data_IF_402391227358
#
_entry.id   IF_402391227358
#
_cell.length_a   1.000
_cell.length_b   1.000
_cell.length_c   1.000
_cell.angle_alpha   90.00
_cell.angle_beta   90.00
_cell.angle_gamma   90.00
#
_symmetry.space_group_name_H-M   'P 1'
#
loop_
_entity.id
_entity.type
_entity.pdbx_description
1 polymer ?
#
# COMPACT_ATOMS: atom_id res chain seq x y z
N UNK A 1 -6.73 -8.07 7.37
CA UNK A 1 -5.47 -7.48 6.68
C UNK A 1 -5.42 -6.52 6.48
N UNK A 2 -5.97 -5.60 5.69
CA UNK A 2 -5.83 -4.16 5.84
C UNK A 2 -5.11 -3.10 6.87
N UNK A 3 -5.23 -3.71 7.96
CA UNK A 3 -4.12 -3.12 8.99
C UNK A 3 -2.68 -2.99 8.32
N UNK A 4 -2.04 -4.30 7.97
CA UNK A 4 -0.69 -4.46 7.98
C UNK A 4 -0.31 -4.06 6.90
N UNK A 5 -1.19 -3.11 5.90
CA UNK A 5 -0.61 -2.57 4.74
C UNK A 5 -0.48 -1.10 4.95
N UNK A 6 -1.09 -0.67 6.12
CA UNK A 6 -0.98 0.90 6.72
C UNK A 6 0.34 1.03 7.19
N UNK A 7 0.44 0.05 8.19
CA UNK A 7 2.27 -0.41 8.71
C UNK A 7 3.17 -0.50 8.01
N UNK A 8 3.09 -1.21 7.02
CA UNK A 8 4.22 -1.42 5.60
C UNK A 8 3.99 0.01 5.52
N UNK A 9 2.68 0.81 4.73
CA UNK A 9 3.61 2.09 4.19
C UNK A 9 3.89 3.19 5.25
N UNK A 10 3.46 3.19 6.41
CA UNK A 10 4.06 3.74 7.59
C UNK A 10 5.48 3.28 7.94
N UNK A 11 6.16 2.52 7.76
CA UNK A 11 7.04 1.99 7.50
C UNK A 11 7.98 2.33 6.04
N UNK A 12 7.42 2.32 5.02
CA UNK A 12 7.77 2.71 3.99
C UNK A 12 8.26 4.37 3.63
N UNK A 13 7.40 4.82 4.76
CA UNK A 13 7.43 6.73 4.68
C UNK A 13 8.19 7.37 6.15
N UNK A 14 8.80 6.72 6.38
CA UNK A 14 9.34 6.32 7.79
C UNK A 14 10.88 6.13 6.73
N UNK A 15 11.34 5.41 6.26
CA UNK A 15 11.89 5.17 5.74
C UNK A 15 12.47 6.31 4.69
N UNK A 16 11.61 6.76 3.86
CA UNK A 16 11.93 8.01 3.07
C UNK A 16 12.37 9.52 3.75
N UNK A 17 11.65 9.64 5.04
CA UNK A 17 11.69 10.43 6.22
C UNK A 17 13.36 10.45 6.58
N UNK A 18 14.08 9.11 6.76
CA UNK A 18 15.61 9.00 6.86
C UNK A 18 16.02 9.32 5.68
N UNK A 19 16.15 8.81 4.47
CA UNK A 19 16.40 9.20 3.55
C UNK A 19 16.73 10.53 3.11
N UNK A 20 15.81 11.30 3.38
CA UNK A 20 15.62 12.90 3.31
C UNK A 20 16.59 13.58 4.61
N UNK A 21 16.43 13.04 5.52
CA UNK A 21 17.40 13.62 6.51
C UNK A 21 18.48 12.95 6.63
N UNK A 22 19.10 12.11 6.28
CA UNK A 22 20.84 11.54 6.33
C UNK A 22 20.90 11.62 5.16
N UNK A 23 20.44 11.92 3.81
CA UNK A 23 20.46 11.54 2.09
C UNK A 23 21.50 10.45 2.23
N UNK A 24 21.41 9.00 2.72
CA UNK A 24 21.91 7.87 2.33
C UNK A 24 21.21 7.02 2.12
N UNK A 25 22.23 6.97 0.57
CA UNK A 25 21.41 5.89 -0.57
C UNK A 25 21.27 4.51 -0.07
N UNK A 26 21.53 3.96 0.87
CA UNK A 26 21.33 2.65 1.62
C UNK A 26 19.72 2.85 2.14
N UNK A 27 19.63 4.24 2.60
CA UNK A 27 17.49 4.38 3.32
C UNK A 27 16.81 4.23 1.96
N UNK A 28 17.52 5.24 0.97
CA UNK A 28 16.42 5.31 0.21
C UNK A 28 16.48 3.83 -0.83
N UNK A 29 17.38 2.57 -1.12
CA UNK A 29 16.79 1.23 -1.77
C UNK A 29 16.43 0.73 -0.64
N UNK A 30 16.58 0.84 0.78
CA UNK A 30 16.00 -0.34 1.65
C UNK A 30 13.80 0.58 1.82
N UNK A 31 14.05 2.09 1.30
CA UNK A 31 12.25 2.75 1.23
C UNK A 31 11.80 2.09 -0.26
N UNK A 32 12.50 2.26 -0.55
CA UNK A 32 12.06 1.32 -2.23
C UNK A 32 11.51 0.04 -2.11
N UNK A 33 12.79 -0.53 -1.67
CA UNK A 33 12.11 -1.59 -1.49
C UNK A 33 10.96 -2.22 -0.35
N UNK A 34 10.80 -1.85 0.67
CA UNK A 34 9.89 -1.90 1.51
C UNK A 34 8.54 -1.33 0.81
N UNK A 35 8.52 -0.09 -0.15
CA UNK A 35 7.15 0.25 -1.08
C UNK A 35 6.96 -0.86 -2.05
N UNK A 36 7.79 -1.34 -2.43
CA UNK A 36 7.21 -2.39 -3.61
C UNK A 36 6.51 -3.59 -2.38
N UNK A 37 7.27 -4.31 -1.21
CA UNK A 37 6.93 -4.93 -0.70
C UNK A 37 4.99 -4.54 0.27
N UNK A 38 5.01 -3.35 0.16
CA UNK A 38 3.52 -2.74 0.76
C UNK A 38 2.83 -3.08 -0.15
N UNK A 39 3.28 -2.48 -1.70
CA UNK A 39 2.50 -2.23 -2.76
C UNK A 39 1.78 -3.77 -2.95
N UNK A 40 2.79 -4.89 -2.99
CA UNK A 40 2.25 -6.11 -3.56
C UNK A 40 1.13 -7.02 -2.40
N UNK A 41 1.21 -6.42 -0.90
CA UNK A 41 0.88 -6.76 0.53
C UNK A 41 -0.52 -6.47 0.03
N UNK A 42 -0.34 -5.24 -0.55
CA UNK A 42 -1.78 -3.92 -0.37
C UNK A 42 -2.72 -4.68 -1.98
N UNK A 43 -1.77 -4.60 -2.71
CA UNK A 43 -2.76 -5.52 -3.94
C UNK A 43 -3.49 -6.89 -3.59
N UNK A 44 -2.69 -7.95 -2.86
CA UNK A 44 -3.24 -8.79 -2.40
C UNK A 44 -4.23 -8.63 -1.43
N UNK A 45 -4.62 -7.39 -0.58
CA UNK A 45 -5.38 -7.30 0.22
C UNK A 45 -6.74 -6.51 -0.46
N UNK A 46 -6.61 -5.96 -1.82
CA UNK A 46 -7.23 -5.79 -2.80
C UNK A 46 -8.31 -6.83 -3.21
N UNK A 47 -8.04 -7.62 -3.28
CA UNK A 47 -8.20 -8.80 -4.42
C UNK A 47 -8.93 -9.90 -3.59
N UNK A 48 -8.18 -10.10 -2.60
CA UNK A 48 -8.89 -10.69 -0.95
C UNK A 48 -10.20 -10.45 -0.71
N UNK A 49 -10.23 -9.02 -0.71
CA UNK A 49 -11.31 -8.05 -0.08
C UNK A 49 -12.87 -7.87 -1.27
N UNK A 50 -11.98 -8.09 -3.17
CA UNK A 50 -12.55 -8.45 -3.73
C UNK A 50 -13.66 -10.02 -3.77
N UNK A 51 -12.95 -10.32 -3.52
CA UNK A 51 -13.53 -12.23 -3.90
C UNK A 51 -14.29 -12.66 -2.58
N UNK A 52 -13.97 -11.56 -1.17
CA UNK A 52 -14.86 -12.10 0.19
C UNK A 52 -16.14 -11.03 -0.32
N UNK A 53 -16.08 -10.01 -0.99
CA UNK A 53 -17.69 -9.59 -1.84
C UNK A 53 -18.35 -10.64 -2.21
N UNK A 54 -17.83 -10.82 -3.22
CA UNK A 54 -18.37 -11.75 -4.53
C UNK A 54 -18.68 -13.47 -2.83
N UNK A 55 -18.10 -13.86 -2.24
CA UNK A 55 -18.69 -15.10 -1.48
C UNK A 55 -19.60 -14.80 -0.59
N UNK A 56 -19.83 -13.26 -0.32
CA UNK A 56 -20.77 -12.66 0.40
C UNK A 56 -22.34 -12.82 -0.01
N UNK A 57 -22.37 -12.50 -1.51
CA UNK A 57 -22.87 -12.43 -2.51
C UNK A 57 -23.82 -10.78 -3.00
N UNK A 58 -22.63 -10.25 -2.70
CA UNK A 58 -22.77 -8.66 -3.19
C UNK A 58 -22.14 -8.42 -3.98
N UNK A 59 -21.15 -8.63 -4.25
CA UNK A 59 -19.97 -8.70 -5.69
C UNK A 59 -19.71 -7.24 -5.92
N UNK A 60 -18.91 -6.29 -4.99
CA UNK A 60 -18.91 -5.11 -5.57
C UNK A 60 -17.50 -4.88 -5.49
N UNK A 61 -16.15 -4.30 -6.42
CA UNK A 61 -15.38 -3.56 -6.32
C UNK A 61 -14.72 -2.48 -4.94
N UNK A 62 -13.57 -3.29 -4.16
CA UNK A 62 -13.37 -2.99 -2.90
C UNK A 62 -13.28 -1.14 -2.84
N UNK A 63 -14.10 -0.18 -3.18
CA UNK A 63 -14.05 1.47 -3.30
C UNK A 63 -15.44 1.65 -2.71
N UNK A 64 -16.39 0.81 -2.13
CA UNK A 64 -17.49 0.96 -1.86
C UNK A 64 -17.98 1.84 -0.50
N UNK A 65 -16.69 2.06 0.35
CA UNK A 65 -16.91 2.77 1.55
C UNK A 65 -15.61 3.58 1.86
N UNK A 66 -15.72 4.91 2.29
CA UNK A 66 -14.46 5.81 2.52
C UNK A 66 -13.58 4.97 2.81
N UNK A 67 -12.98 3.70 3.85
CA UNK A 67 -12.24 2.75 4.25
C UNK A 67 -11.50 2.56 2.83
N UNK A 68 -12.37 1.70 2.35
CA UNK A 68 -11.88 1.23 1.06
C UNK A 68 -11.41 2.09 -0.10
N UNK A 69 -11.73 3.05 -0.04
CA UNK A 69 -11.42 4.32 -0.61
C UNK A 69 -9.86 4.77 -0.60
N UNK A 70 -9.93 5.11 0.61
CA UNK A 70 -8.41 5.44 1.50
C UNK A 70 -7.38 4.34 1.10
N UNK A 71 -7.65 3.81 1.27
CA UNK A 71 -6.92 2.08 0.99
C UNK A 71 -6.21 2.19 -0.38
N UNK A 72 -6.82 1.95 -1.30
CA UNK A 72 -7.66 2.18 -2.99
C UNK A 72 -6.41 3.43 -3.21
N UNK A 73 -6.28 4.40 -2.95
CA UNK A 73 -5.74 5.24 -3.17
C UNK A 73 -4.85 5.61 -2.28
N UNK A 74 -4.03 5.17 -1.71
CA UNK A 74 -2.48 4.82 -0.59
C UNK A 74 -1.88 3.58 -1.79
N UNK A 75 -2.85 2.66 -2.38
CA UNK A 75 -2.24 1.55 -3.20
C UNK A 75 -2.00 2.86 -4.50
N UNK A 76 -2.56 3.53 -4.77
CA UNK A 76 -2.49 4.51 -6.65
C UNK A 76 -1.05 5.10 -5.80
N UNK A 77 -1.10 6.25 -5.34
CA UNK A 77 0.05 6.91 -4.68
C UNK A 77 1.28 6.01 -4.31
N UNK A 78 1.49 5.09 -4.01
CA UNK A 78 2.56 4.24 -4.13
C UNK A 78 3.07 3.33 -5.34
N UNK A 79 2.14 3.44 -6.02
CA UNK A 79 2.18 2.86 -7.44
C UNK A 79 2.25 3.66 -8.42
N UNK A 80 2.08 5.10 -8.40
CA UNK A 80 2.17 6.38 -9.37
C UNK A 80 3.80 6.25 -8.92
N UNK A 81 4.05 6.45 -7.42
CA UNK A 81 5.68 7.04 -7.18
C UNK A 81 6.34 5.89 -7.81
N UNK A 82 6.36 4.75 -7.48
CA UNK A 82 7.26 3.39 -7.84
C UNK A 82 7.54 3.28 -9.44
N UNK A 83 6.81 3.77 -10.38
CA UNK A 83 6.48 3.81 -11.56
C UNK A 83 7.02 5.27 -12.71
N UNK A 84 6.85 6.28 -12.35
CA UNK A 84 7.08 7.45 -12.35
C UNK A 84 8.82 7.67 -12.25
#
# INVERSE_FOLDING_TARGET
>A
MLGITTFAYLLATALYIGLFLFRSAKLGKAATVTTWLALLVNTAGIGLRWVESHQMGIGYAPLSNMYESLVFFAWAIAAFYLFL
#
